data_IF_052358800634
#
_entry.id   IF_052358800634
#
_cell.length_a   1.000
_cell.length_b   1.000
_cell.length_c   1.000
_cell.angle_alpha   90.00
_cell.angle_beta   90.00
_cell.angle_gamma   90.00
#
_symmetry.space_group_name_H-M   'P 1'
#
loop_
_entity.id
_entity.type
_entity.pdbx_description
1 polymer ?
#
# COMPACT_ATOMS: atom_id res chain seq x y z
N UNK A 1 11.63 -13.30 8.64
CA UNK A 1 10.14 -12.71 9.40
C UNK A 1 9.46 -11.65 8.85
N UNK A 2 8.30 -12.09 8.73
CA UNK A 2 7.03 -11.55 7.92
C UNK A 2 6.90 -9.95 8.78
N UNK A 3 6.68 -8.95 7.68
CA UNK A 3 6.28 -7.74 8.73
C UNK A 3 4.89 -7.90 8.67
N UNK A 4 4.25 -6.96 9.46
CA UNK A 4 2.98 -7.13 9.73
C UNK A 4 1.78 -6.64 8.03
N UNK A 5 1.10 -7.38 7.89
CA UNK A 5 0.40 -7.31 6.67
C UNK A 5 -0.90 -6.48 6.91
N UNK A 6 -1.02 -4.86 6.38
CA UNK A 6 -2.13 -4.05 6.91
C UNK A 6 -2.61 -3.79 5.59
N UNK A 7 -4.44 -3.38 5.72
CA UNK A 7 -4.89 -2.61 4.71
C UNK A 7 -4.49 -1.49 4.28
N UNK A 8 -4.48 -1.16 2.93
CA UNK A 8 -3.74 0.52 2.82
C UNK A 8 -5.10 1.14 1.68
N UNK A 9 -5.12 2.20 1.30
CA UNK A 9 -6.04 2.53 0.42
C UNK A 9 -4.64 3.34 -0.32
N UNK A 10 -4.46 2.53 -1.76
CA UNK A 10 -3.45 2.91 -2.56
C UNK A 10 -3.55 4.36 -3.41
N UNK A 11 -4.93 5.13 -2.99
CA UNK A 11 -5.42 6.32 -3.71
C UNK A 11 -5.43 7.03 -2.30
N UNK A 12 -4.89 6.76 -1.49
CA UNK A 12 -5.08 8.03 -0.28
C UNK A 12 -3.59 7.93 0.05
N UNK A 13 -2.85 9.09 -0.95
CA UNK A 13 -1.37 9.17 -0.65
C UNK A 13 -1.17 11.10 -0.36
N UNK A 14 -0.75 11.14 0.81
CA UNK A 14 0.12 12.98 0.51
C UNK A 14 0.37 13.16 -0.65
N UNK A 15 1.23 14.62 -0.04
CA UNK A 15 1.64 15.49 -1.40
C UNK A 15 3.06 14.90 -1.52
N UNK A 16 3.63 14.10 -0.72
CA UNK A 16 4.91 13.23 -1.30
C UNK A 16 4.82 11.71 -1.61
N UNK A 17 3.70 11.60 -1.94
CA UNK A 17 3.49 10.17 -2.24
C UNK A 17 3.22 9.30 -1.16
N UNK A 18 3.32 9.57 0.07
CA UNK A 18 3.12 8.52 1.38
C UNK A 18 1.98 8.05 1.36
N UNK A 19 1.63 7.28 1.94
CA UNK A 19 -0.07 6.16 2.07
C UNK A 19 -0.02 7.11 3.37
N UNK A 20 -1.57 7.56 3.87
CA UNK A 20 -2.11 7.68 4.50
C UNK A 20 -2.95 6.24 5.59
N UNK A 21 -2.04 6.38 6.55
CA UNK A 21 -2.80 4.80 7.33
C UNK A 21 -3.98 5.28 8.28
N UNK A 22 -5.05 6.27 7.16
CA UNK A 22 -6.08 6.17 8.08
C UNK A 22 -7.47 6.02 7.79
N UNK A 23 -7.31 5.16 7.41
CA UNK A 23 -8.84 4.32 6.70
C UNK A 23 -8.95 2.93 7.50
N UNK A 24 -10.28 3.05 7.76
CA UNK A 24 -10.68 2.21 8.45
C UNK A 24 -10.43 0.68 8.25
N UNK A 25 -10.13 0.45 7.32
CA UNK A 25 -9.81 -1.01 6.86
C UNK A 25 -7.98 -1.13 7.40
N UNK A 26 -7.69 -0.05 7.49
CA UNK A 26 -6.22 -0.05 7.78
C UNK A 26 -6.66 -0.10 9.50
N UNK A 27 -6.87 0.38 10.14
CA UNK A 27 -7.74 0.79 11.79
C UNK A 27 -7.88 -0.82 12.41
N UNK A 28 -8.78 -1.37 11.84
CA UNK A 28 -9.16 -2.45 11.93
C UNK A 28 -8.15 -3.30 12.02
N UNK A 29 -7.22 -3.32 10.90
CA UNK A 29 -5.61 -4.91 10.96
C UNK A 29 -5.05 -4.17 11.58
N UNK A 30 -4.81 -3.00 12.11
CA UNK A 30 -3.76 -3.19 13.24
C UNK A 30 -4.66 -3.39 14.55
N UNK A 31 -5.59 -3.12 14.83
CA UNK A 31 -6.20 -3.62 15.93
C UNK A 31 -6.38 -4.83 16.27
N UNK A 32 -6.67 -5.31 15.06
CA UNK A 32 -6.91 -7.05 15.36
C UNK A 32 -5.40 -7.77 15.25
N UNK A 33 -4.40 -7.29 14.68
CA UNK A 33 -3.13 -7.85 15.26
C UNK A 33 -2.05 -7.19 16.32
N UNK A 34 -2.56 -6.26 16.98
CA UNK A 34 -2.58 -6.11 18.19
C UNK A 34 -0.98 -5.02 17.98
N UNK A 35 -1.19 -4.43 16.34
CA UNK A 35 0.19 -3.60 15.97
C UNK A 35 -0.14 -2.07 16.41
N UNK A 36 1.07 -1.71 17.12
CA UNK A 36 1.12 0.02 17.29
C UNK A 36 2.00 0.39 16.39
N UNK A 37 1.99 1.22 15.72
CA UNK A 37 2.84 2.43 14.83
C UNK A 37 3.76 2.92 15.63
N UNK A 38 5.11 2.70 14.73
CA UNK A 38 5.88 3.70 15.40
C UNK A 38 6.88 3.93 14.33
N UNK A 39 7.73 4.87 14.16
CA UNK A 39 8.85 5.53 13.48
C UNK A 39 9.68 4.37 12.93
N UNK A 40 9.67 4.07 11.51
CA UNK A 40 10.64 3.53 11.00
C UNK A 40 10.19 1.70 11.09
N UNK A 41 8.77 1.66 11.82
CA UNK A 41 8.17 0.20 11.12
C UNK A 41 7.49 0.14 9.84
N UNK A 42 8.17 -0.94 9.51
CA UNK A 42 8.04 -1.93 8.24
C UNK A 42 6.57 -2.83 8.63
N UNK A 43 5.85 -2.40 6.94
CA UNK A 43 4.46 -2.76 7.14
C UNK A 43 4.53 -3.60 5.47
N UNK A 44 3.87 -4.95 5.86
CA UNK A 44 3.36 -5.17 4.20
C UNK A 44 2.41 -4.42 3.87
N UNK A 45 1.98 -3.65 3.20
CA UNK A 45 0.57 -2.69 2.54
C UNK A 45 0.02 -3.28 1.84
N UNK A 46 -1.40 -3.75 1.64
CA UNK A 46 -2.38 -4.36 0.64
C UNK A 46 -3.48 -3.89 0.41
N UNK A 47 -4.21 -3.77 -0.68
CA UNK A 47 -5.62 -3.71 -1.39
C UNK A 47 -6.11 -4.47 -1.87
N UNK A 48 -7.39 -4.67 -2.26
CA UNK A 48 -8.06 -4.73 -3.27
C UNK A 48 -7.87 -4.73 -4.54
N UNK A 49 -7.83 -5.35 -5.67
CA UNK A 49 -7.99 -4.71 -7.12
C UNK A 49 -8.38 -5.95 -8.09
N UNK A 50 -8.06 -5.62 -9.15
CA UNK A 50 -8.52 -6.58 -10.58
C UNK A 50 -7.03 -6.76 -10.73
N UNK A 51 -6.95 -7.99 -11.29
CA UNK A 51 -5.86 -7.95 -12.19
C UNK A 51 -6.42 -7.89 -13.68
N UNK A 52 -4.69 -8.35 -14.84
CA UNK A 52 -5.63 -7.79 -16.37
C UNK A 52 -6.53 -8.49 -17.05
N UNK A 53 -7.10 -9.48 -16.18
CA UNK A 53 -8.17 -10.19 -16.86
C UNK A 53 -9.33 -9.56 -16.33
N UNK A 54 -9.54 -8.82 -15.14
CA UNK A 54 -10.30 -8.59 -14.30
C UNK A 54 -10.96 -9.23 -13.36
N UNK A 55 -9.86 -9.77 -12.90
CA UNK A 55 -10.34 -11.16 -11.88
C UNK A 55 -10.03 -10.08 -10.14
N UNK A 56 -10.94 -10.80 -9.35
CA UNK A 56 -10.22 -9.91 -7.63
C UNK A 56 -8.44 -10.50 -7.86
N UNK A 57 -7.86 -9.54 -7.30
CA UNK A 57 -6.38 -9.81 -7.10
C UNK A 57 -5.95 -8.85 -5.50
N UNK A 58 -4.75 -8.56 -5.19
CA UNK A 58 -4.51 -8.20 -4.06
C UNK A 58 -3.38 -6.89 -5.24
N UNK A 59 -3.08 -6.19 -4.87
CA UNK A 59 -1.97 -4.92 -4.82
C UNK A 59 -1.33 -5.31 -3.59
N UNK A 60 0.32 -5.45 -3.30
CA UNK A 60 1.06 -4.95 -2.02
C UNK A 60 2.18 -4.43 -2.26
N UNK A 61 2.49 -3.44 -1.04
CA UNK A 61 4.07 -3.20 -1.83
C UNK A 61 4.75 -2.99 0.21
N UNK A 62 6.34 -3.09 0.11
CA UNK A 62 6.38 -2.51 1.72
C UNK A 62 6.32 -1.49 1.43
N UNK A 63 6.14 -0.81 3.12
CA UNK A 63 6.18 0.47 3.60
C UNK A 63 6.73 0.89 4.36
N UNK A 64 7.41 1.96 4.96
CA UNK A 64 7.87 2.51 6.07
C UNK A 64 7.40 3.38 6.66
N UNK A 65 6.67 2.70 7.94
CA UNK A 65 5.89 4.00 8.64
C UNK A 65 6.62 4.97 9.51
N UNK A 66 5.89 5.98 9.17
CA UNK A 66 6.60 7.43 9.87
C UNK A 66 5.32 8.36 10.66
N UNK A 67 5.48 9.24 11.33
CA UNK A 67 4.25 9.90 11.38
C UNK A 67 4.57 11.63 10.61
N UNK A 68 3.57 11.66 10.29
CA UNK A 68 2.96 13.33 9.58
C UNK A 68 2.98 14.40 10.26
N UNK A 69 4.32 15.19 10.66
CA UNK A 69 3.41 16.13 11.56
C UNK A 69 3.23 17.54 10.75
N UNK A 70 3.29 17.31 9.45
CA UNK A 70 2.23 18.21 8.89
C UNK A 70 0.58 18.09 8.76
N UNK A 71 0.63 16.41 8.57
CA UNK A 71 -1.20 16.41 8.45
C UNK A 71 -1.30 15.52 9.87
N UNK A 72 -1.14 15.24 10.96
CA UNK A 72 -0.91 14.79 12.26
C UNK A 72 -1.69 13.45 12.34
N UNK A 73 -0.93 12.47 11.37
CA UNK A 73 -1.54 11.31 11.14
C UNK A 73 0.07 10.30 10.83
N UNK A 74 -0.02 9.05 10.99
CA UNK A 74 1.04 8.06 10.23
C UNK A 74 0.80 7.83 9.37
N UNK A 75 1.94 8.15 8.08
CA UNK A 75 1.85 7.69 6.71
C UNK A 75 3.13 6.39 6.63
N UNK A 76 2.99 6.19 5.27
CA UNK A 76 3.83 4.94 4.93
C UNK A 76 4.58 5.43 3.73
N UNK A 77 6.14 5.68 3.79
CA UNK A 77 6.69 5.34 2.27
C UNK A 77 6.48 4.08 1.69
N UNK A 78 6.32 4.41 0.24
CA UNK A 78 6.32 2.86 -0.44
C UNK A 78 7.25 2.97 -1.61
N UNK A 79 7.66 2.43 -2.12
CA UNK A 79 8.61 2.04 -3.58
C UNK A 79 7.13 2.01 -4.74
N UNK A 80 6.73 3.21 -5.24
CA UNK A 80 5.70 2.98 -6.22
C UNK A 80 5.75 2.17 -7.56
N UNK A 81 7.16 2.14 -7.60
CA UNK A 81 7.39 1.28 -8.56
C UNK A 81 7.77 -0.13 -8.57
N UNK A 82 7.48 -0.56 -7.41
CA UNK A 82 7.71 -2.04 -6.73
C UNK A 82 6.25 -2.84 -6.24
N UNK A 83 5.13 -1.75 -6.64
CA UNK A 83 3.91 -2.49 -6.24
C UNK A 83 3.16 -3.73 -7.04
N UNK A 84 2.85 -4.54 -6.62
CA UNK A 84 2.83 -6.12 -7.20
C UNK A 84 1.11 -6.46 -6.76
N UNK A 85 1.00 -6.73 -7.84
CA UNK A 85 -0.35 -8.25 -7.69
C UNK A 85 0.02 -9.45 -6.75
N UNK A 86 -1.12 -10.29 -5.97
CA UNK A 86 -0.62 -11.24 -5.21
C UNK A 86 -0.18 -12.11 -6.61
N UNK A 87 -0.69 -12.34 -7.49
CA UNK A 87 -0.26 -12.85 -8.93
C UNK A 87 0.45 -12.73 -9.20
N UNK A 88 1.49 -12.04 -9.26
CA UNK A 88 2.71 -11.89 -9.56
C UNK A 88 2.85 -10.57 -11.15
N UNK A 89 1.53 -10.20 -10.87
CA UNK A 89 0.90 -9.31 -12.38
C UNK A 89 1.66 -7.76 -11.98
N UNK A 90 1.89 -6.74 -12.72
CA UNK A 90 2.41 -5.77 -12.81
C UNK A 90 1.11 -5.17 -12.23
N UNK A 91 0.59 -4.13 -11.53
CA UNK A 91 -0.43 -3.47 -11.59
C UNK A 91 -1.01 -2.62 -12.96
N UNK A 92 0.37 -2.00 -13.06
CA UNK A 92 -0.35 -1.16 -14.63
C UNK A 92 1.16 -2.28 -15.59
N UNK A 93 0.37 -2.47 -16.81
CA UNK A 93 0.64 -2.84 -18.31
C UNK A 93 2.01 -2.21 -18.34
N UNK A 94 2.86 -2.58 -19.11
CA UNK A 94 3.90 -1.83 -19.76
C UNK A 94 3.85 -0.92 -20.43
N UNK A 95 3.79 0.28 -20.78
CA UNK A 95 3.63 0.99 -21.18
C UNK A 95 3.58 1.74 -22.90
N UNK A 96 4.61 0.19 -23.37
CA UNK A 96 4.26 -0.11 -24.79
C UNK A 96 3.05 -0.31 -25.50
N UNK A 97 2.58 -0.69 -24.51
CA UNK A 97 1.18 -1.14 -24.90
C UNK A 97 0.38 0.30 -25.03
N UNK A 98 0.57 1.45 -24.88
CA UNK A 98 -0.04 2.47 -24.56
C UNK A 98 0.56 2.88 -26.37
N UNK A 99 1.18 2.37 -27.13
CA UNK A 99 1.30 2.75 -27.76
C UNK A 99 1.29 2.45 -29.34
N UNK A 100 0.80 1.91 -28.82
CA UNK A 100 0.59 1.72 -29.11
C UNK A 100 0.60 2.05 -29.78
N UNK A 101 0.58 2.06 -29.40
CA UNK A 101 1.16 2.30 -29.40
C UNK A 101 0.93 2.25 -29.54
#
# INVERSE_FOLDING_TARGET
MAFPRVYADFHNADSRGRLRLTCVGTEEDLAEQHVELSEGMHLTLYADDLDNAGQLDELFAEGVVSFSEEERCWVAAIDWSAIRHTSGELPFPPQKDCILN
#
